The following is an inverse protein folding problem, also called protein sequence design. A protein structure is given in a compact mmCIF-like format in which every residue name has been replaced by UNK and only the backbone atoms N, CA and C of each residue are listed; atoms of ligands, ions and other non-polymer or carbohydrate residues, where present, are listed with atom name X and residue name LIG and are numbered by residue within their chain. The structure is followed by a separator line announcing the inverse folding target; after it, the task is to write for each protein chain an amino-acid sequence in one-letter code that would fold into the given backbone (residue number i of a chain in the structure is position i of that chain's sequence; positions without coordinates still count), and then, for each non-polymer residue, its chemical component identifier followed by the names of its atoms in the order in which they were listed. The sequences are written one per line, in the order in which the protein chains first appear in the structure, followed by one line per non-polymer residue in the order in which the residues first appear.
data_IF_796318600724
#
_entry.id   IF_796318600724
#
_cell.length_a   1.000
_cell.length_b   1.000
_cell.length_c   1.000
_cell.angle_alpha   90.00
_cell.angle_beta   90.00
_cell.angle_gamma   90.00
#
_symmetry.space_group_name_H-M   'P 1'
#
loop_
_entity.id
_entity.type
_entity.pdbx_description
1 polymer ?
#
# COMPACT_ATOMS: atom_id res chain seq x y z
N UNK A 1 -4.60 19.67 -18.71
CA UNK A 1 -3.85 19.65 -17.67
C UNK A 1 -5.07 18.62 -16.76
N UNK A 2 -4.68 17.26 -17.15
CA UNK A 2 -5.68 15.95 -16.13
C UNK A 2 -5.84 16.44 -14.88
N UNK A 3 -6.35 16.63 -14.02
CA UNK A 3 -6.40 17.00 -12.04
C UNK A 3 -6.42 15.62 -12.20
N UNK A 4 -4.97 15.23 -11.91
CA UNK A 4 -4.81 13.43 -11.52
C UNK A 4 -4.57 13.63 -10.18
N UNK A 5 -5.88 13.17 -9.36
CA UNK A 5 -5.64 13.24 -7.62
C UNK A 5 -6.15 14.33 -7.02
N UNK A 6 -7.14 15.05 -7.42
CA UNK A 6 -7.48 15.58 -5.95
C UNK A 6 -8.17 14.53 -4.66
N UNK A 7 -7.42 14.32 -3.86
CA UNK A 7 -7.98 13.53 -2.36
C UNK A 7 -8.22 14.81 -1.34
N UNK A 8 -9.45 15.36 -1.81
CA UNK A 8 -10.12 16.16 -1.30
C UNK A 8 -10.54 15.90 -0.06
N UNK A 9 -11.48 14.73 0.27
CA UNK A 9 -12.38 14.30 0.77
C UNK A 9 -11.91 12.40 1.31
N UNK A 10 -10.57 12.50 2.31
CA UNK A 10 -10.41 10.78 2.87
C UNK A 10 -11.64 10.67 3.21
N UNK A 11 -12.32 9.31 3.26
CA UNK A 11 -13.20 8.80 4.29
C UNK A 11 -12.54 7.96 5.08
N UNK A 12 -12.56 8.52 6.35
CA UNK A 12 -11.84 7.96 7.43
C UNK A 12 -13.10 6.70 7.24
N UNK A 13 -12.11 5.55 7.53
CA UNK A 13 -12.84 4.19 7.33
C UNK A 13 -12.03 3.56 9.13
N UNK A 14 -12.75 3.63 10.22
CA UNK A 14 -12.41 2.91 11.13
C UNK A 14 -13.05 1.43 11.68
N UNK A 15 -14.01 1.24 10.86
CA UNK A 15 -14.37 0.14 10.83
C UNK A 15 -14.92 -0.64 9.63
N UNK A 16 -14.74 -2.12 9.55
CA UNK A 16 -15.33 -2.78 8.33
C UNK A 16 -16.32 -2.68 8.36
N UNK A 17 -17.23 -3.56 6.76
CA UNK A 17 -18.28 -4.03 7.18
C UNK A 17 -19.15 -4.77 7.88
N UNK A 18 -18.19 -5.58 8.50
CA UNK A 18 -18.66 -6.34 10.04
C UNK A 18 -18.67 -5.85 11.33
N UNK A 19 -18.25 -4.24 11.20
CA UNK A 19 -18.61 -3.80 12.49
C UNK A 19 -16.93 -3.60 13.24
N UNK A 20 -15.75 -4.04 12.80
CA UNK A 20 -14.91 -4.79 13.46
C UNK A 20 -13.66 -3.34 12.96
N UNK A 21 -13.09 -3.13 13.76
CA UNK A 21 -11.70 -2.24 13.53
C UNK A 21 -10.66 -2.64 12.33
N UNK A 22 -10.82 -1.53 11.46
CA UNK A 22 -9.74 -2.27 10.37
C UNK A 22 -8.27 -2.70 10.85
N UNK A 23 -7.89 -2.26 11.91
CA UNK A 23 -6.50 -2.42 12.41
C UNK A 23 -6.58 -2.65 14.19
N UNK A 24 -5.84 -3.46 14.46
CA UNK A 24 -6.04 -3.58 16.39
C UNK A 24 -5.21 -1.65 16.44
N UNK A 25 -4.90 -0.95 15.96
CA UNK A 25 -3.92 0.21 16.28
C UNK A 25 -3.72 0.82 15.08
N UNK A 26 -3.70 2.06 15.44
CA UNK A 26 -3.16 3.02 14.70
C UNK A 26 -2.06 3.54 14.12
N UNK A 27 -0.85 2.61 15.22
CA UNK A 27 0.45 2.38 14.57
C UNK A 27 0.57 1.66 13.24
N UNK A 28 -0.32 0.97 13.41
CA UNK A 28 -0.22 -0.80 12.46
C UNK A 28 -0.92 -0.04 11.07
N UNK A 29 -2.02 0.83 10.95
CA UNK A 29 -1.91 1.48 9.77
C UNK A 29 -1.75 2.37 9.46
N UNK A 30 -0.78 3.29 10.35
CA UNK A 30 0.47 4.11 9.86
C UNK A 30 1.17 3.28 9.28
N UNK A 31 1.95 2.55 9.97
CA UNK A 31 2.77 1.65 9.04
C UNK A 31 2.33 0.72 7.87
N UNK A 32 1.55 0.27 7.97
CA UNK A 32 1.09 0.05 6.40
C UNK A 32 1.13 1.05 5.68
N UNK A 33 0.80 2.04 6.01
CA UNK A 33 0.01 3.19 4.91
C UNK A 33 1.40 3.74 4.60
N UNK A 34 2.63 3.93 5.47
CA UNK A 34 4.17 4.72 5.07
C UNK A 34 4.70 3.56 4.30
N UNK A 35 4.61 2.14 4.17
CA UNK A 35 5.11 1.54 3.48
C UNK A 35 4.56 1.29 1.90
N UNK A 36 3.28 1.34 2.09
CA UNK A 36 3.06 1.86 0.58
C UNK A 36 3.08 3.41 -0.31
N UNK A 37 3.19 3.95 0.37
CA UNK A 37 4.33 5.10 0.40
C UNK A 37 5.03 5.00 0.04
N UNK A 38 5.82 3.86 0.66
CA UNK A 38 7.88 3.60 0.49
C UNK A 38 7.31 3.39 -1.18
N UNK A 39 6.49 1.44 -1.41
CA UNK A 39 6.43 0.80 -2.46
C UNK A 39 5.96 1.93 -3.56
N UNK A 40 4.84 2.38 -3.53
CA UNK A 40 4.86 3.62 -4.95
C UNK A 40 5.86 4.77 -5.30
N UNK A 41 6.86 5.02 -4.18
CA UNK A 41 7.88 5.71 -4.62
C UNK A 41 9.17 4.92 -5.17
N UNK A 42 9.36 3.18 -4.97
CA UNK A 42 10.14 2.60 -5.31
C UNK A 42 9.56 2.01 -6.21
N UNK A 43 10.15 1.99 -8.14
CA UNK A 43 9.31 1.42 -8.78
C UNK A 43 10.43 0.78 -9.00
N UNK A 44 11.74 0.62 -8.45
CA UNK A 44 12.41 -1.00 -8.33
C UNK A 44 12.12 -1.78 -7.37
N UNK A 45 11.33 -1.75 -6.65
CA UNK A 45 10.72 -2.41 -5.64
C UNK A 45 9.38 -2.91 -5.74
N UNK A 46 8.46 -2.62 -6.61
CA UNK A 46 7.26 -2.87 -7.52
C UNK A 46 6.73 -2.04 -8.53
N UNK A 47 7.37 -2.68 -9.68
CA UNK A 47 6.52 -2.02 -10.73
C UNK A 47 5.46 -1.83 -11.02
N UNK A 48 5.31 -1.15 -11.18
CA UNK A 48 3.49 -0.86 -11.18
C UNK A 48 2.82 -0.61 -12.82
N UNK A 49 3.47 -1.28 -13.79
CA UNK A 49 3.92 -1.45 -14.82
C UNK A 49 3.38 -2.95 -15.43
N UNK A 50 3.44 -3.66 -13.97
CA UNK A 50 3.79 -5.23 -14.07
C UNK A 50 2.28 -5.74 -13.49
N UNK A 51 0.98 -5.58 -14.43
CA UNK A 51 -0.33 -6.27 -13.92
C UNK A 51 0.02 -7.63 -13.42
N UNK A 52 0.75 -8.50 -13.60
CA UNK A 52 0.59 -10.07 -13.33
C UNK A 52 1.68 -10.20 -12.63
N UNK A 53 1.48 -10.35 -11.08
CA UNK A 53 2.55 -10.65 -10.08
C UNK A 53 3.73 -11.71 -10.06
N UNK A 54 2.71 -12.56 -11.30
CA UNK A 54 3.55 -13.88 -11.54
C UNK A 54 4.84 -13.77 -12.20
N UNK A 55 5.17 -12.58 -13.04
CA UNK A 55 5.87 -11.84 -13.87
C UNK A 55 6.85 -10.85 -13.85
N UNK A 56 6.52 -10.67 -12.51
CA UNK A 56 7.10 -9.70 -11.32
C UNK A 56 8.66 -10.28 -10.89
N UNK A 57 10.13 -9.54 -11.52
CA UNK A 57 11.40 -10.58 -11.30
C UNK A 57 11.94 -9.91 -9.86
N UNK A 58 11.38 -8.35 -9.10
CA UNK A 58 11.71 -8.01 -7.68
C UNK A 58 10.82 -9.13 -6.60
N UNK A 59 10.01 -9.81 -7.04
CA UNK A 59 9.10 -10.43 -5.58
C UNK A 59 10.25 -10.80 -4.85
N UNK A 60 11.59 -11.36 -4.99
CA UNK A 60 11.93 -11.64 -4.02
C UNK A 60 12.86 -10.38 -2.99
N UNK A 61 13.10 -9.27 -3.95
CA UNK A 61 13.53 -8.49 -3.05
C UNK A 61 12.29 -8.11 -2.13
N UNK A 62 11.37 -7.65 -2.57
CA UNK A 62 10.26 -7.28 -1.94
C UNK A 62 9.90 -8.15 -0.58
N UNK A 63 9.85 -9.38 -1.27
CA UNK A 63 9.40 -10.15 0.41
C UNK A 63 10.75 -10.45 1.51
N UNK A 64 12.19 -10.36 0.97
CA UNK A 64 13.09 -10.06 1.95
C UNK A 64 13.11 -9.01 2.38
N UNK A 65 11.99 -7.71 1.74
CA UNK A 65 12.38 -6.16 2.49
C UNK A 65 11.18 -6.17 3.41
N UNK A 66 9.97 -7.42 3.65
CA UNK A 66 9.27 -7.59 4.34
C UNK A 66 9.16 -8.31 5.46
N UNK A 67 10.57 -9.04 4.88
CA UNK A 67 10.83 -10.26 6.34
C UNK A 67 11.45 -9.21 7.77
N UNK A 68 10.68 -8.82 8.81
CA UNK A 68 11.32 -8.52 9.77
C UNK A 68 12.24 -9.91 10.23
#
# INVERSE_FOLDING_TARGET
MHNVHSRCKRKLITLNRLNQPVSPTDKVVTELSSFLGTLARTTTLCPFDIFDWRNMDTKKDLWDYTKV
#
